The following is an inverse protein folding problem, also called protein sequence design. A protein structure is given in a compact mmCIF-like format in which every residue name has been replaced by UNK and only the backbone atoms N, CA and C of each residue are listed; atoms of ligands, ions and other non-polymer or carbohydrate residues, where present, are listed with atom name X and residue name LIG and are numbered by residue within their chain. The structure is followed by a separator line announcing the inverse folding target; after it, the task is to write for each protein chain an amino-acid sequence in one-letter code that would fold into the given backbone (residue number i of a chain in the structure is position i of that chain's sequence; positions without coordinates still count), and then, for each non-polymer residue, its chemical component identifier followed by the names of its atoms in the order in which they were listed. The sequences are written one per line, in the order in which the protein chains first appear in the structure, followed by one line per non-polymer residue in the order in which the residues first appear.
data_IF_974912599472
#
_entry.id   IF_974912599472
#
_cell.length_a   1.000
_cell.length_b   1.000
_cell.length_c   1.000
_cell.angle_alpha   90.00
_cell.angle_beta   90.00
_cell.angle_gamma   90.00
#
_symmetry.space_group_name_H-M   'P 1'
#
loop_
_entity.id
_entity.type
_entity.pdbx_description
1 polymer ?
#
# COMPACT_ATOMS: atom_id res chain seq x y z
N UNK A 1 -11.18 -4.64 0.28
CA UNK A 1 -11.69 -5.71 0.99
C UNK A 1 -11.25 -7.11 0.29
N UNK A 2 -11.14 -8.33 0.78
CA UNK A 2 -10.64 -9.47 0.18
C UNK A 2 -11.92 -10.52 1.15
N UNK A 3 -12.86 -10.40 0.51
CA UNK A 3 -14.01 -10.76 0.91
C UNK A 3 -14.77 -11.64 -0.49
N UNK A 4 -14.58 -12.26 -1.45
CA UNK A 4 -15.25 -13.14 -2.64
C UNK A 4 -16.73 -13.03 -2.46
N UNK A 5 -17.63 -13.27 -1.75
CA UNK A 5 -19.15 -13.12 -1.75
C UNK A 5 -19.62 -11.80 -1.64
N UNK A 6 -18.86 -10.91 -0.97
CA UNK A 6 -19.01 -9.15 -1.16
C UNK A 6 -18.90 -9.00 -2.44
N UNK A 7 -17.45 -8.99 -2.92
CA UNK A 7 -17.10 -8.66 -4.32
C UNK A 7 -18.23 -9.48 -5.16
N UNK A 8 -18.94 -10.72 -5.07
CA UNK A 8 -19.45 -11.00 -6.07
C UNK A 8 -20.53 -10.15 -6.25
N UNK A 9 -21.67 -10.03 -4.76
CA UNK A 9 -22.53 -9.30 -4.55
C UNK A 9 -22.50 -8.07 -5.22
N UNK A 10 -21.52 -7.32 -4.98
CA UNK A 10 -20.90 -5.53 -5.99
C UNK A 10 -21.09 -5.56 -7.35
N UNK A 11 -20.08 -7.29 -8.09
CA UNK A 11 -20.17 -7.18 -9.33
C UNK A 11 -21.88 -7.88 -9.87
N UNK A 12 -22.27 -8.14 -9.33
CA UNK A 12 -23.87 -8.19 -9.61
C UNK A 12 -24.69 -6.94 -9.83
N UNK A 13 -24.47 -6.30 -8.81
CA UNK A 13 -24.83 -4.93 -8.98
C UNK A 13 -24.39 -3.77 -9.77
N UNK A 14 -23.34 -4.02 -10.85
CA UNK A 14 -22.77 -3.75 -12.11
C UNK A 14 -20.97 -3.53 -11.40
N UNK A 15 -20.88 -3.74 -10.12
CA UNK A 15 -19.23 -3.15 -10.40
C UNK A 15 -18.24 -3.96 -11.01
N UNK A 16 -17.46 -3.57 -11.56
CA UNK A 16 -16.20 -3.85 -12.68
C UNK A 16 -15.08 -4.13 -12.18
N UNK A 17 -14.43 -4.86 -11.61
CA UNK A 17 -12.96 -5.11 -11.07
C UNK A 17 -12.10 -5.12 -12.23
N UNK A 18 -11.54 -4.05 -12.02
CA UNK A 18 -10.41 -3.18 -13.21
C UNK A 18 -8.83 -3.58 -12.15
N UNK A 19 -7.78 -3.69 -13.40
CA UNK A 19 -6.49 -2.98 -12.84
C UNK A 19 -5.87 -2.39 -13.57
N UNK A 20 -4.39 -1.52 -13.19
CA UNK A 20 -4.04 -0.28 -13.93
C UNK A 20 -4.11 -0.16 -15.48
N UNK A 21 -3.64 -1.44 -15.70
CA UNK A 21 -3.34 -1.31 -17.41
C UNK A 21 -4.99 -1.11 -18.19
N UNK A 22 -6.07 -0.83 -17.34
CA UNK A 22 -7.31 -0.99 -17.82
C UNK A 22 -7.64 0.87 -17.38
N UNK A 23 -6.66 1.91 -16.67
CA UNK A 23 -7.34 2.75 -16.55
C UNK A 23 -7.27 4.07 -17.32
N UNK A 24 -6.69 3.82 -18.60
CA UNK A 24 -6.69 4.55 -20.32
C UNK A 24 -8.26 4.37 -20.48
N UNK A 25 -8.74 3.50 -20.53
CA UNK A 25 -9.96 3.12 -20.37
C UNK A 25 -11.17 3.88 -20.02
N UNK A 26 -10.87 4.24 -19.17
CA UNK A 26 -12.11 4.38 -17.71
C UNK A 26 -12.16 6.09 -17.62
N UNK A 27 -11.78 6.75 -18.54
CA UNK A 27 -12.19 8.25 -18.55
C UNK A 27 -13.72 8.24 -18.66
N UNK A 28 -13.70 9.79 -17.44
CA UNK A 28 -15.65 9.82 -18.02
C UNK A 28 -16.39 8.67 -17.11
N UNK A 29 -15.69 7.78 -16.26
CA UNK A 29 -16.14 6.70 -14.96
C UNK A 29 -15.76 7.49 -13.80
N UNK A 30 -16.77 6.28 -12.73
CA UNK A 30 -16.09 6.17 -11.36
C UNK A 30 -15.02 5.04 -11.33
N UNK A 31 -14.03 5.41 -10.24
CA UNK A 31 -12.75 4.31 -9.80
C UNK A 31 -13.18 4.52 -8.19
N UNK A 32 -13.92 3.27 -7.72
CA UNK A 32 -13.85 2.87 -6.83
C UNK A 32 -12.39 2.34 -6.16
N UNK A 33 -11.84 3.52 -5.00
CA UNK A 33 -10.55 2.32 -4.57
C UNK A 33 -11.09 1.62 -3.29
N UNK A 34 -10.12 0.26 -2.83
CA UNK A 34 -10.63 -0.25 -1.80
C UNK A 34 -9.82 -0.20 -0.62
N UNK A 35 -9.91 -0.67 0.47
CA UNK A 35 -9.66 -0.35 2.02
C UNK A 35 -7.81 -0.21 2.11
N UNK A 36 -7.78 -0.82 0.98
CA UNK A 36 -6.17 -1.52 1.45
C UNK A 36 -5.28 0.03 0.63
N UNK A 37 -5.90 0.96 -0.21
CA UNK A 37 -5.39 2.39 -0.73
C UNK A 37 -4.56 2.02 -1.71
N UNK A 38 -4.26 2.64 -2.54
CA UNK A 38 -3.33 2.70 -3.85
C UNK A 38 -2.03 4.15 -3.70
N UNK A 39 -1.51 3.88 -4.34
CA UNK A 39 0.28 4.73 -4.25
C UNK A 39 -0.21 5.95 -4.50
N UNK A 40 0.21 7.12 -4.59
CA UNK A 40 -0.38 8.68 -5.10
C UNK A 40 -0.36 8.65 -6.71
N UNK A 41 0.61 7.92 -7.40
CA UNK A 41 0.63 7.62 -8.83
C UNK A 41 -0.69 6.67 -9.43
N UNK A 42 -0.99 6.18 -8.76
CA UNK A 42 -3.05 5.77 -9.20
C UNK A 42 -3.65 7.08 -9.60
N UNK A 43 -3.59 7.71 -7.98
CA UNK A 43 -4.45 9.33 -7.92
C UNK A 43 -4.05 9.62 -9.44
N UNK A 44 -3.06 10.28 -9.40
CA UNK A 44 -2.59 11.20 -10.66
C UNK A 44 -2.95 10.63 -11.84
N UNK A 45 -3.17 9.19 -11.94
CA UNK A 45 -3.04 9.00 -13.38
C UNK A 45 -4.86 8.81 -13.56
N UNK A 46 -5.29 8.55 -12.21
CA UNK A 46 -7.10 8.79 -12.39
C UNK A 46 -7.26 10.48 -12.94
N UNK A 47 -6.54 11.05 -12.20
CA UNK A 47 -6.44 12.76 -12.25
C UNK A 47 -6.57 13.00 -14.26
N UNK A 48 -5.12 12.50 -14.34
CA UNK A 48 -5.17 13.10 -15.63
C UNK A 48 -6.21 12.38 -16.71
N UNK A 49 -6.23 11.10 -16.17
CA UNK A 49 -7.50 10.51 -17.58
C UNK A 49 -9.07 10.96 -17.29
N UNK A 50 -8.97 12.16 -15.84
CA UNK A 50 -10.53 12.21 -16.06
C UNK A 50 -11.54 11.47 -15.28
N UNK A 51 -10.72 10.80 -14.57
CA UNK A 51 -11.41 9.68 -13.74
C UNK A 51 -11.79 10.00 -12.73
N UNK A 52 -12.99 10.11 -12.19
CA UNK A 52 -13.99 10.31 -11.08
C UNK A 52 -13.07 9.18 -9.48
N UNK A 53 -12.44 10.02 -8.98
CA UNK A 53 -12.22 8.48 -7.96
C UNK A 53 -13.19 8.73 -6.30
N UNK A 54 -13.82 7.57 -6.36
CA UNK A 54 -14.23 7.28 -5.10
C UNK A 54 -13.50 6.48 -4.28
N UNK A 55 -13.13 7.12 -2.51
CA UNK A 55 -11.26 6.56 -1.85
C UNK A 55 -12.33 6.08 -0.94
N UNK A 56 -11.90 4.73 -0.71
CA UNK A 56 -12.86 3.71 0.16
C UNK A 56 -11.41 3.31 1.16
N UNK A 57 -10.59 4.20 1.13
CA UNK A 57 -9.35 3.13 1.94
C UNK A 57 -9.73 3.79 3.48
N UNK A 58 -8.82 2.47 4.36
CA UNK A 58 -9.72 2.63 5.38
C UNK A 58 -8.59 3.50 6.25
N UNK A 59 -9.33 3.91 7.66
CA UNK A 59 -8.59 5.69 8.03
C UNK A 59 -7.15 4.77 8.53
N UNK A 60 -6.97 3.45 8.86
CA UNK A 60 -5.88 3.03 9.62
C UNK A 60 -4.79 2.88 8.52
N UNK A 61 -5.25 2.62 7.76
CA UNK A 61 -4.47 2.32 6.07
C UNK A 61 -4.03 3.74 5.88
N UNK A 62 -4.49 4.49 5.22
CA UNK A 62 -4.24 6.02 5.60
C UNK A 62 -3.42 6.75 5.91
N UNK A 63 -3.56 6.37 7.38
CA UNK A 63 -2.76 6.83 8.18
C UNK A 63 -1.36 5.96 8.51
N UNK A 64 -1.11 5.00 8.20
CA UNK A 64 0.13 4.42 7.78
C UNK A 64 0.60 4.61 6.94
N UNK A 65 0.28 5.13 5.83
CA UNK A 65 0.91 5.67 4.35
C UNK A 65 1.19 6.80 4.83
N UNK A 66 0.94 7.41 5.33
CA UNK A 66 1.51 8.92 5.79
C UNK A 66 2.40 8.36 7.01
N UNK A 67 2.26 7.71 7.58
CA UNK A 67 3.58 7.31 8.82
C UNK A 67 5.10 6.68 7.74
N UNK A 68 4.77 6.19 6.57
CA UNK A 68 5.72 5.70 5.78
C UNK A 68 6.41 6.87 5.27
N UNK A 69 5.93 7.75 4.55
CA UNK A 69 6.32 9.00 4.30
C UNK A 69 7.46 9.97 5.40
N UNK A 70 6.65 10.04 6.44
CA UNK A 70 7.58 10.71 7.69
C UNK A 70 8.74 9.96 8.01
N UNK A 71 8.40 8.63 8.02
CA UNK A 71 9.64 7.32 8.40
C UNK A 71 10.79 7.55 7.11
N UNK A 72 10.35 7.52 5.96
CA UNK A 72 11.71 7.72 5.14
C UNK A 72 12.17 9.24 4.87
N UNK A 73 11.17 10.35 5.34
CA UNK A 73 11.60 11.88 5.22
C UNK A 73 12.84 11.63 6.33
N UNK A 74 12.57 11.05 7.58
CA UNK A 74 13.24 11.08 8.97
C UNK A 74 14.42 10.20 8.52
N UNK A 75 14.14 8.99 7.99
CA UNK A 75 15.63 8.04 7.62
C UNK A 75 16.63 8.88 6.85
N UNK A 76 15.99 10.05 5.97
CA UNK A 76 17.53 9.98 5.27
C UNK A 76 18.00 11.12 5.22
N UNK A 77 17.51 11.93 6.43
CA UNK A 77 18.66 13.03 7.09
C UNK A 77 19.69 12.36 7.91
N UNK A 78 19.33 10.72 8.40
CA UNK A 78 20.43 10.09 9.47
C UNK A 78 20.65 9.24 8.31
N UNK A 79 20.67 8.98 6.93
CA UNK A 79 21.24 7.45 6.32
C UNK A 79 20.50 6.28 7.12
N UNK A 80 19.45 6.50 7.91
CA UNK A 80 18.80 5.28 8.12
C UNK A 80 17.85 4.46 6.80
N UNK A 81 17.41 3.24 7.39
CA UNK A 81 16.63 2.59 6.50
C UNK A 81 14.86 2.28 7.18
N UNK A 82 14.34 2.15 6.24
CA UNK A 82 12.60 2.01 6.25
C UNK A 82 12.31 0.63 6.08
N UNK A 83 11.45 -0.18 7.16
CA UNK A 83 11.86 -1.71 7.10
C UNK A 83 9.84 -1.91 7.63
N UNK A 84 9.52 -2.42 5.92
CA UNK A 84 8.10 -3.04 7.25
C UNK A 84 7.76 -4.34 6.83
N UNK A 85 7.33 -4.91 8.06
CA UNK A 85 6.68 -6.59 7.77
C UNK A 85 5.67 -6.05 7.24
N UNK A 86 5.95 -7.54 6.27
CA UNK A 86 4.44 -7.63 5.37
C UNK A 86 4.56 -7.87 4.29
N UNK A 87 3.23 -8.82 3.60
CA UNK A 87 3.05 -9.83 2.26
C UNK A 87 4.10 -8.89 1.07
N UNK A 88 4.89 -9.10 0.56
CA UNK A 88 5.26 -8.85 -1.06
C UNK A 88 3.62 -8.66 -1.90
N UNK A 89 3.92 -7.99 -2.46
CA UNK A 89 2.77 -7.88 -3.73
C UNK A 89 1.42 -7.84 -3.13
N UNK A 90 0.89 -7.91 -2.02
CA UNK A 90 -0.14 -7.38 -1.08
C UNK A 90 -0.77 -6.14 -1.39
N UNK A 91 -1.94 -5.38 -1.50
CA UNK A 91 -2.38 -4.40 -2.40
C UNK A 91 -1.29 -3.67 -1.10
N UNK A 92 -2.00 -3.58 -0.11
CA UNK A 92 -1.83 -2.99 1.30
C UNK A 92 0.07 -2.37 1.16
N UNK A 93 0.51 -3.52 0.87
CA UNK A 93 1.88 -3.43 1.38
C UNK A 93 2.19 -2.07 -0.05
N UNK A 94 1.54 -2.52 -1.05
CA UNK A 94 2.08 -1.99 -3.05
C UNK A 94 2.00 -0.21 -2.52
N UNK A 95 0.84 -0.43 -2.21
CA UNK A 95 0.07 1.32 -1.43
C UNK A 95 1.11 2.02 -0.39
N UNK A 96 1.74 0.98 0.48
CA UNK A 96 2.74 1.61 1.28
C UNK A 96 3.86 1.62 1.01
N UNK A 97 4.79 0.95 -0.01
CA UNK A 97 5.98 1.02 -0.54
C UNK A 97 5.98 2.11 -1.66
N UNK A 98 4.62 2.59 -2.24
CA UNK A 98 4.61 2.96 -3.52
C UNK A 98 4.37 4.58 -2.84
N UNK A 99 4.12 4.75 -1.62
CA UNK A 99 3.77 6.28 -0.86
C UNK A 99 5.57 7.06 -1.28
N UNK A 100 6.95 6.73 -1.46
CA UNK A 100 7.86 7.27 -1.54
C UNK A 100 8.60 6.78 -2.76
N UNK A 101 9.57 7.51 -3.51
CA UNK A 101 10.17 6.87 -4.64
C UNK A 101 11.80 6.19 -3.88
N UNK A 102 11.79 6.45 -2.54
CA UNK A 102 12.70 5.93 -1.75
C UNK A 102 12.59 4.01 -1.71
N UNK A 103 13.62 3.34 -2.15
CA UNK A 103 13.26 2.15 -1.68
C UNK A 103 13.01 1.83 -0.01
N UNK A 104 11.74 1.04 -0.16
CA UNK A 104 11.66 0.15 1.26
C UNK A 104 12.18 -1.13 0.99
N UNK A 105 12.43 -1.54 2.44
CA UNK A 105 12.90 -2.96 2.71
C UNK A 105 11.47 -3.75 3.28
N UNK A 106 10.79 -4.75 2.36
CA UNK A 106 9.38 -5.40 2.84
C UNK A 106 10.46 -6.36 3.40
N UNK A 107 10.10 -6.72 4.72
CA UNK A 107 10.08 -8.37 5.09
C UNK A 107 8.85 -9.57 5.48
N UNK A 108 9.03 -10.50 5.24
CA UNK A 108 8.31 -12.27 5.60
C UNK A 108 8.40 -12.38 6.53
N UNK A 109 9.42 -12.91 6.58
CA UNK A 109 9.95 -14.06 7.55
C UNK A 109 11.41 -13.23 8.06
N UNK A 110 11.92 -14.02 9.51
CA UNK A 110 13.09 -13.83 10.09
C UNK A 110 14.47 -14.13 8.58
N UNK A 111 13.98 -14.75 7.54
CA UNK A 111 15.10 -15.02 6.26
C UNK A 111 15.09 -13.83 6.08
N UNK A 112 14.73 -12.70 5.66
CA UNK A 112 14.66 -11.61 5.24
C UNK A 112 15.49 -10.40 6.10
N UNK A 113 15.44 -10.92 7.35
CA UNK A 113 16.18 -9.65 8.20
C UNK A 113 18.00 -9.80 7.31
N UNK A 114 18.49 -10.65 6.86
CA UNK A 114 19.41 -10.68 6.14
C UNK A 114 19.62 -9.46 5.20
N UNK A 115 18.72 -8.78 4.70
CA UNK A 115 18.59 -7.80 3.92
C UNK A 115 18.39 -6.53 5.07
N UNK A 116 18.21 -6.60 5.89
CA UNK A 116 18.50 -5.19 7.20
C UNK A 116 19.95 -5.16 6.84
N UNK A 117 20.41 -3.67 7.13
CA UNK A 117 21.78 -3.11 7.78
C UNK A 117 21.56 -2.87 9.41
N UNK A 118 21.88 -4.01 9.74
CA UNK A 118 21.83 -3.74 11.56
C UNK A 118 22.64 -2.22 12.14
N UNK A 119 23.84 -1.86 11.28
CA UNK A 119 24.40 -0.89 11.79
C UNK A 119 23.69 0.52 11.45
N UNK A 120 23.07 0.66 10.98
CA UNK A 120 22.45 2.07 10.41
C UNK A 120 21.26 2.21 11.45
N UNK A 121 20.44 3.25 11.17
CA UNK A 121 19.44 3.42 11.95
C UNK A 121 18.08 2.93 11.46
N UNK A 122 16.82 2.05 11.90
CA UNK A 122 16.14 1.49 11.37
C UNK A 122 14.60 1.96 11.81
N UNK A 123 13.76 2.25 11.03
CA UNK A 123 12.20 2.76 11.43
C UNK A 123 11.55 1.31 10.71
N UNK A 124 10.80 0.77 11.93
CA UNK A 124 10.05 -0.40 11.57
C UNK A 124 8.41 -0.55 11.72
N UNK A 125 8.07 -0.60 10.72
CA UNK A 125 6.32 -0.55 10.38
C UNK A 125 5.99 -1.95 10.53
N UNK A 126 4.54 -2.33 10.55
CA UNK A 126 4.13 -3.40 10.06
C UNK A 126 2.61 -2.90 9.15
N UNK A 127 2.17 -4.19 8.14
CA UNK A 127 0.86 -4.33 7.48
C UNK A 127 -0.11 -4.47 8.96
N UNK A 128 -1.35 -3.63 8.79
CA UNK A 128 -2.30 -4.05 9.46
C UNK A 128 -2.70 -5.22 9.76
N UNK A 129 -2.45 -5.81 8.99
CA UNK A 129 -3.38 -7.12 8.98
C UNK A 129 -2.01 -8.28 9.21
N UNK A 130 -1.10 -8.29 9.63
CA UNK A 130 0.20 -9.21 10.18
C UNK A 130 -0.14 -9.98 11.39
N UNK A 131 0.38 -11.07 11.02
CA UNK A 131 0.50 -11.81 12.88
C UNK A 131 1.11 -10.85 13.72
N UNK A 132 0.14 -10.80 15.03
CA UNK A 132 0.98 -10.20 16.28
C UNK A 132 2.23 -11.23 16.67
N UNK A 133 2.36 -12.64 16.94
CA UNK A 133 2.84 -13.46 16.93
C UNK A 133 4.38 -13.72 16.12
N UNK A 134 3.64 -13.36 15.05
CA UNK A 134 5.35 -12.82 13.67
C UNK A 134 5.84 -11.77 13.97
N UNK A 135 4.91 -10.75 14.86
CA UNK A 135 5.78 -9.43 14.83
C UNK A 135 6.50 -9.26 16.36
N UNK A 136 5.71 -10.07 16.84
CA UNK A 136 6.84 -10.17 18.56
C UNK A 136 8.06 -11.01 18.45
N UNK A 137 8.04 -11.95 17.25
CA UNK A 137 9.41 -12.68 17.00
C UNK A 137 10.33 -12.41 16.74
#
# INVERSE_FOLDING_TARGET
MHNRIEVQRLEGLGLRTVGHADMPRLGGCRLFIRAHGEPPTTYATARELGIEVIDATCPVVARLQRRVKQAHAGMRAVGGQVVILGKRGHAEVVGLTGQVADPTIVIETAADLDRIDFTRPIHFLSQTTQSIALFEQ
#
